data_IF_014806877571
#
_entry.id   IF_014806877571
#
_cell.length_a   1.000
_cell.length_b   1.000
_cell.length_c   1.000
_cell.angle_alpha   90.00
_cell.angle_beta   90.00
_cell.angle_gamma   90.00
#
_symmetry.space_group_name_H-M   'P 1'
#
loop_
_entity.id
_entity.type
_entity.pdbx_description
1 polymer ?
#
# COMPACT_ATOMS: atom_id res chain seq x y z
N UNK A 1 8.26 -41.70 -39.37
CA UNK A 1 7.69 -40.48 -39.92
C UNK A 1 6.44 -39.63 -39.18
N UNK A 2 5.20 -40.86 -39.54
CA UNK A 2 4.09 -40.71 -39.14
C UNK A 2 3.79 -40.64 -37.96
N UNK A 3 4.43 -41.47 -36.84
CA UNK A 3 4.21 -42.10 -35.04
C UNK A 3 4.48 -40.22 -34.74
N UNK A 4 6.23 -39.74 -35.42
CA UNK A 4 6.87 -38.38 -34.94
C UNK A 4 5.59 -37.32 -34.96
N UNK A 5 4.92 -37.24 -36.00
CA UNK A 5 3.95 -35.93 -36.82
C UNK A 5 2.81 -36.22 -35.34
N UNK A 6 2.23 -37.29 -35.97
CA UNK A 6 1.20 -37.30 -34.44
C UNK A 6 1.32 -37.36 -33.26
N UNK A 7 2.84 -37.55 -32.16
CA UNK A 7 3.28 -37.12 -31.14
C UNK A 7 3.58 -35.48 -31.15
N UNK A 8 3.57 -34.69 -31.81
CA UNK A 8 3.94 -33.14 -32.28
C UNK A 8 2.81 -32.66 -31.76
N UNK A 9 2.02 -33.02 -33.13
CA UNK A 9 0.38 -32.50 -33.05
C UNK A 9 0.13 -32.77 -31.73
N UNK A 10 -0.11 -34.01 -31.13
CA UNK A 10 -1.01 -34.29 -29.30
C UNK A 10 -0.19 -32.82 -28.81
N UNK A 11 1.08 -32.82 -28.83
CA UNK A 11 2.23 -32.29 -27.76
C UNK A 11 1.64 -30.74 -27.73
N UNK A 12 1.22 -30.02 -29.14
CA UNK A 12 0.88 -28.95 -29.73
C UNK A 12 -0.56 -28.42 -29.35
N UNK A 13 -1.15 -29.51 -29.33
CA UNK A 13 -2.60 -29.61 -28.65
C UNK A 13 -2.67 -29.54 -27.16
N UNK A 14 -1.72 -30.23 -26.58
CA UNK A 14 -1.51 -30.11 -24.97
C UNK A 14 -0.87 -29.04 -24.42
N UNK A 15 -0.13 -27.89 -25.26
CA UNK A 15 0.48 -26.75 -25.02
C UNK A 15 -0.60 -25.56 -25.34
N UNK A 16 -1.33 -25.84 -26.66
CA UNK A 16 -2.80 -24.85 -26.77
C UNK A 16 -4.12 -24.72 -25.67
N UNK A 17 -4.06 -25.73 -24.72
CA UNK A 17 -4.77 -26.04 -23.94
C UNK A 17 -4.04 -25.89 -22.55
N UNK A 18 -2.93 -25.94 -22.50
CA UNK A 18 -2.33 -25.26 -21.34
C UNK A 18 -2.26 -23.57 -21.28
N UNK A 19 -2.13 -22.95 -22.65
CA UNK A 19 -2.27 -21.58 -22.58
C UNK A 19 -3.76 -21.13 -22.20
N UNK A 20 -4.35 -21.50 -22.83
CA UNK A 20 -5.83 -21.23 -22.46
C UNK A 20 -6.14 -21.55 -21.14
N UNK A 21 -5.99 -22.33 -20.52
CA UNK A 21 -5.96 -22.54 -18.78
C UNK A 21 -5.61 -21.47 -18.47
N UNK A 22 -4.05 -21.25 -18.73
CA UNK A 22 -3.23 -19.91 -17.71
C UNK A 22 -4.02 -18.88 -18.19
N UNK A 23 -4.65 -18.35 -19.11
CA UNK A 23 -4.92 -17.33 -19.33
C UNK A 23 -6.40 -17.51 -18.58
N UNK A 24 -7.23 -18.37 -18.33
CA UNK A 24 -8.37 -18.29 -17.40
C UNK A 24 -7.66 -18.14 -16.05
N UNK A 25 -7.24 -18.55 -15.78
CA UNK A 25 -6.47 -18.40 -14.18
C UNK A 25 -6.18 -16.84 -13.58
N UNK A 26 -5.21 -16.14 -15.00
CA UNK A 26 -4.78 -15.04 -15.25
C UNK A 26 -6.06 -13.89 -14.77
N UNK A 27 -7.06 -14.29 -15.52
CA UNK A 27 -8.39 -13.23 -15.63
C UNK A 27 -8.84 -13.42 -14.62
N UNK A 28 -9.33 -14.77 -13.70
CA UNK A 28 -9.32 -15.38 -12.28
C UNK A 28 -8.63 -14.22 -11.40
N UNK A 29 -7.36 -14.17 -11.25
CA UNK A 29 -6.99 -13.57 -10.59
C UNK A 29 -6.82 -11.80 -10.27
N UNK A 30 -7.24 -11.75 -11.91
CA UNK A 30 -7.26 -9.95 -11.91
C UNK A 30 -8.89 -9.61 -11.65
N UNK A 31 -9.46 -10.37 -11.95
CA UNK A 31 -10.90 -9.85 -10.86
C UNK A 31 -11.31 -10.40 -9.56
N UNK A 32 -10.66 -11.18 -8.75
CA UNK A 32 -10.29 -11.33 -7.69
C UNK A 32 -9.29 -10.29 -6.84
N UNK A 33 -8.01 -9.43 -7.40
CA UNK A 33 -8.06 -8.53 -7.61
C UNK A 33 -8.56 -7.04 -6.73
N UNK A 34 -9.31 -7.00 -8.47
CA UNK A 34 -10.53 -5.75 -8.50
C UNK A 34 -11.46 -6.17 -7.39
N UNK A 35 -12.08 -7.29 -6.59
CA UNK A 35 -13.05 -7.21 -5.59
C UNK A 35 -12.32 -6.79 -4.46
N UNK A 36 -11.50 -6.96 -4.47
CA UNK A 36 -10.47 -7.45 -3.02
C UNK A 36 -10.70 -5.30 -2.98
N UNK A 37 -10.28 -4.66 -4.14
CA UNK A 37 -9.97 -3.42 -4.13
C UNK A 37 -11.22 -2.50 -4.02
N UNK A 38 -12.51 -3.34 -4.39
CA UNK A 38 -14.10 -2.52 -4.12
C UNK A 38 -14.38 -2.96 -2.75
N UNK A 39 -14.30 -4.08 -2.14
CA UNK A 39 -14.32 -4.23 -0.86
C UNK A 39 -14.10 -3.04 0.24
N UNK A 40 -12.81 -2.89 0.24
CA UNK A 40 -11.57 -2.18 0.63
C UNK A 40 -12.89 -0.93 0.44
N UNK A 41 -12.58 -0.47 -0.57
CA UNK A 41 -13.14 1.11 -1.36
C UNK A 41 -14.86 0.90 -0.04
N UNK A 42 -15.45 0.21 -0.51
CA UNK A 42 -16.74 -0.04 -0.14
C UNK A 42 -16.03 -0.05 1.87
N UNK A 43 -15.48 -0.81 2.54
CA UNK A 43 -15.33 -0.24 3.73
C UNK A 43 -14.88 0.92 4.70
N UNK A 44 -14.03 1.20 4.22
CA UNK A 44 -13.57 2.09 4.13
C UNK A 44 -14.29 3.94 4.00
N UNK A 45 -15.27 3.97 2.92
CA UNK A 45 -16.46 4.69 2.97
C UNK A 45 -17.38 4.38 3.46
N UNK A 46 -17.66 3.41 4.31
CA UNK A 46 -19.31 3.05 5.34
C UNK A 46 -18.34 3.43 6.84
N UNK A 47 -17.43 2.53 7.04
CA UNK A 47 -17.12 2.53 8.25
C UNK A 47 -16.02 3.62 8.68
N UNK A 48 -15.01 4.00 7.64
CA UNK A 48 -14.09 4.78 8.15
C UNK A 48 -14.33 6.55 7.96
N UNK A 49 -14.93 6.35 6.72
CA UNK A 49 -15.04 8.12 6.16
C UNK A 49 -16.50 8.71 7.09
N UNK A 50 -17.40 8.04 7.64
CA UNK A 50 -18.03 8.69 8.59
C UNK A 50 -17.65 9.16 10.33
N UNK A 51 -16.44 8.12 10.47
CA UNK A 51 -16.25 8.61 11.75
C UNK A 51 -15.11 9.59 11.51
N UNK A 52 -14.51 9.68 10.29
CA UNK A 52 -13.83 10.60 10.09
C UNK A 52 -14.15 12.50 10.25
N UNK A 53 -15.37 12.26 9.61
CA UNK A 53 -16.19 13.25 9.54
C UNK A 53 -16.85 14.03 10.79
N UNK A 54 -16.56 13.05 11.94
CA UNK A 54 -16.92 13.18 13.08
C UNK A 54 -16.17 13.84 13.51
N UNK A 55 -15.03 13.41 13.78
CA UNK A 55 -13.63 13.55 14.29
C UNK A 55 -12.95 15.06 14.04
N UNK A 56 -13.26 15.51 12.92
CA UNK A 56 -13.48 16.61 12.53
C UNK A 56 -14.26 18.31 12.77
N UNK A 57 -15.78 17.70 12.90
CA UNK A 57 -16.63 17.93 13.66
C UNK A 57 -16.46 18.57 15.05
N UNK A 58 -16.67 17.53 15.51
CA UNK A 58 -15.98 17.75 17.47
C UNK A 58 -14.97 17.40 17.51
N UNK A 59 -14.07 18.81 18.66
CA UNK A 59 -12.86 18.13 19.08
C UNK A 59 -12.67 17.01 19.54
N UNK A 60 -11.40 16.44 18.94
CA UNK A 60 -11.51 15.02 18.64
C UNK A 60 -12.03 14.26 20.32
N UNK A 61 -13.16 13.60 20.52
CA UNK A 61 -13.41 12.54 21.15
C UNK A 61 -12.85 11.29 21.20
N UNK A 62 -11.91 11.12 22.48
CA UNK A 62 -10.83 9.69 22.36
C UNK A 62 -12.25 8.49 21.98
N UNK A 63 -13.61 9.05 22.09
CA UNK A 63 -14.34 7.57 22.05
C UNK A 63 -14.68 7.31 20.50
N UNK A 64 -14.26 8.32 19.21
CA UNK A 64 -14.36 8.00 17.97
C UNK A 64 -13.01 7.36 17.70
N UNK A 65 -11.79 7.91 18.30
CA UNK A 65 -10.38 7.27 18.02
C UNK A 65 -10.47 6.33 18.07
N UNK A 66 -11.02 5.67 19.36
CA UNK A 66 -11.46 4.49 19.44
C UNK A 66 -11.78 3.31 18.96
N UNK A 67 -12.88 4.24 18.31
CA UNK A 67 -13.85 2.82 17.63
C UNK A 67 -13.28 3.17 15.85
N UNK A 68 -12.77 4.41 15.80
CA UNK A 68 -11.67 4.04 14.51
C UNK A 68 -10.48 2.92 14.48
N UNK A 69 -9.87 3.09 15.32
CA UNK A 69 -8.92 2.26 15.75
C UNK A 69 -9.29 0.44 16.04
N UNK A 70 -10.30 0.11 16.43
CA UNK A 70 -11.07 -0.95 16.25
C UNK A 70 -11.54 -1.14 15.01
N UNK A 71 -12.12 -0.53 14.45
CA UNK A 71 -12.27 -0.71 12.54
C UNK A 71 -11.46 -0.92 12.10
N UNK A 72 -10.15 -0.08 11.92
CA UNK A 72 -8.97 -0.57 10.98
C UNK A 72 -8.65 -1.99 11.46
N UNK A 73 -8.54 -1.95 12.67
CA UNK A 73 -7.81 -3.31 13.58
C UNK A 73 -8.28 -4.29 12.43
N UNK A 74 -9.56 -4.53 12.55
CA UNK A 74 -10.80 -5.66 11.95
C UNK A 74 -10.46 -5.62 10.22
N UNK A 75 -10.09 -4.35 9.80
CA UNK A 75 -10.02 -4.26 8.17
C UNK A 75 -8.67 -4.65 7.87
N UNK A 76 -7.85 -4.73 8.75
CA UNK A 76 -6.44 -4.84 8.26
C UNK A 76 -6.02 -6.42 8.92
N UNK A 77 -6.54 -7.06 9.79
CA UNK A 77 -6.32 -8.23 10.06
C UNK A 77 -7.11 -9.24 9.26
N UNK A 78 -8.14 -9.21 8.17
CA UNK A 78 -8.65 -9.73 7.71
C UNK A 78 -7.61 -10.15 6.04
N UNK A 79 -6.44 -8.91 6.06
CA UNK A 79 -5.57 -8.65 5.09
C UNK A 79 -4.06 -9.82 5.87
N UNK A 80 -4.17 -11.07 5.64
CA UNK A 80 -3.03 -11.46 6.22
C UNK A 80 -1.34 -10.48 5.68
N UNK A 81 -0.78 -10.41 7.11
CA UNK A 81 0.18 -9.53 7.04
C UNK A 81 1.18 -10.03 5.86
N UNK A 82 0.92 -9.09 4.96
CA UNK A 82 1.91 -8.59 3.65
C UNK A 82 2.02 -7.25 3.27
N UNK A 83 1.67 -6.19 4.20
CA UNK A 83 1.91 -4.88 3.58
C UNK A 83 2.99 -4.25 4.59
N UNK A 84 3.33 -5.12 5.36
CA UNK A 84 4.55 -4.68 6.00
C UNK A 84 5.88 -5.15 5.76
N UNK A 85 6.05 -6.70 4.69
CA UNK A 85 6.81 -7.55 4.64
C UNK A 85 7.70 -6.44 3.52
N UNK A 86 7.45 -5.28 2.53
CA UNK A 86 8.41 -4.49 1.82
C UNK A 86 8.44 -3.46 2.27
N UNK A 87 8.20 -3.07 3.91
CA UNK A 87 8.75 -1.98 4.19
C UNK A 87 10.35 -1.73 3.83
N UNK A 88 10.80 -1.46 3.16
CA UNK A 88 12.34 -0.84 3.60
C UNK A 88 12.68 -0.15 5.05
N UNK A 89 13.63 -0.86 5.29
CA UNK A 89 14.71 -0.67 6.60
C UNK A 89 14.62 0.39 7.18
N UNK A 90 13.15 0.94 7.79
CA UNK A 90 12.63 2.10 8.21
C UNK A 90 12.19 1.91 9.94
N UNK A 91 12.36 2.84 10.69
CA UNK A 91 11.61 2.81 11.76
C UNK A 91 10.21 2.90 11.31
N UNK A 92 9.60 2.68 12.68
CA UNK A 92 8.00 3.23 13.01
C UNK A 92 8.09 4.78 12.67
N UNK A 93 8.82 5.41 13.16
CA UNK A 93 9.06 6.50 13.39
C UNK A 93 9.37 7.66 11.68
N UNK A 94 10.11 6.59 11.30
CA UNK A 94 10.54 6.96 9.37
C UNK A 94 8.86 6.91 8.85
N UNK A 95 8.65 5.59 9.35
CA UNK A 95 7.31 4.86 8.13
C UNK A 95 6.71 6.33 8.52
N UNK A 96 6.01 6.19 9.46
CA UNK A 96 4.75 7.94 9.78
C UNK A 96 5.39 9.29 9.23
N UNK A 97 6.83 9.46 9.19
CA UNK A 97 7.08 10.34 8.56
C UNK A 97 7.29 10.13 6.56
N UNK A 98 7.31 9.28 6.21
CA UNK A 98 7.23 9.21 4.88
C UNK A 98 6.05 8.90 4.70
N UNK A 99 5.36 8.44 5.28
CA UNK A 99 3.63 8.20 5.01
C UNK A 99 2.85 9.89 5.27
N UNK A 100 3.24 10.88 5.54
CA UNK A 100 3.19 12.31 5.88
C UNK A 100 3.66 13.01 4.92
N UNK A 101 5.11 13.00 4.30
CA UNK A 101 5.37 13.52 2.93
C UNK A 101 5.53 12.48 1.76
N UNK A 102 4.58 11.50 1.56
CA UNK A 102 4.00 10.71 0.30
C UNK A 102 2.23 11.67 0.42
N UNK A 103 1.93 12.03 1.26
CA UNK A 103 0.38 13.29 1.65
C UNK A 103 1.19 14.35 0.85
N UNK A 104 1.70 14.62 0.81
CA UNK A 104 2.44 16.28 0.51
C UNK A 104 2.92 17.06 1.53
N UNK A 105 2.35 16.95 2.96
CA UNK A 105 2.93 17.47 3.82
C UNK A 105 4.42 18.07 3.97
N UNK A 106 4.54 19.43 4.08
CA UNK A 106 5.95 19.73 4.13
C UNK A 106 6.52 19.66 5.95
N UNK A 107 7.76 19.92 5.77
CA UNK A 107 8.48 19.48 6.97
C UNK A 107 7.59 20.64 8.23
N UNK A 108 7.43 21.43 8.18
CA UNK A 108 6.60 22.53 8.97
C UNK A 108 5.24 21.87 9.24
N UNK A 109 4.84 21.34 8.28
CA UNK A 109 3.14 20.80 8.94
C UNK A 109 3.87 19.76 9.73
N UNK A 110 4.23 18.87 9.21
CA UNK A 110 4.98 17.90 9.61
C UNK A 110 5.04 17.94 11.61
N UNK A 111 6.11 19.02 11.61
CA UNK A 111 6.25 19.34 13.14
C UNK A 111 5.48 19.76 13.96
N UNK A 112 4.92 20.58 13.03
CA UNK A 112 3.71 20.79 14.19
C UNK A 112 2.64 19.80 13.81
N UNK A 113 2.38 19.35 13.56
CA UNK A 113 1.76 17.62 13.59
C UNK A 113 1.72 16.47 14.47
N UNK A 114 2.90 16.68 14.42
CA UNK A 114 3.28 15.52 15.40
C UNK A 114 4.01 15.96 16.87
N UNK A 115 3.90 17.20 16.74
CA UNK A 115 4.68 17.98 18.31
C UNK A 115 5.68 17.77 18.35
N UNK A 116 6.98 17.91 17.32
CA UNK A 116 8.41 18.08 17.19
C UNK A 116 9.04 18.94 17.02
N UNK A 117 10.63 19.34 16.88
CA UNK A 117 11.34 19.86 16.16
C UNK A 117 10.88 19.80 14.78
N UNK A 118 10.63 20.94 13.78
CA UNK A 118 11.29 21.01 12.27
C UNK A 118 12.69 20.67 12.25
N UNK A 119 14.01 20.49 12.92
CA UNK A 119 15.27 19.90 12.90
C UNK A 119 14.70 18.21 13.02
N UNK A 120 14.41 17.74 14.42
CA UNK A 120 13.85 16.44 14.04
C UNK A 120 13.60 15.92 12.57
N UNK A 121 12.56 16.19 11.92
CA UNK A 121 11.91 16.04 10.83
C UNK A 121 13.15 15.59 9.65
N UNK A 122 13.78 17.29 9.68
CA UNK A 122 14.66 16.80 8.76
C UNK A 122 15.59 16.20 8.92
N UNK A 123 15.54 15.19 10.52
CA UNK A 123 17.21 14.56 10.43
C UNK A 123 16.15 13.05 10.10
N UNK A 124 14.86 13.25 9.99
CA UNK A 124 14.27 11.97 9.70
C UNK A 124 14.13 11.59 8.23
N UNK A 125 13.91 12.58 7.75
CA UNK A 125 13.74 12.97 5.97
C UNK A 125 14.98 12.04 5.46
N UNK A 126 16.37 12.79 6.30
CA UNK A 126 17.38 12.55 5.32
C UNK A 126 17.38 11.30 5.98
N UNK A 127 17.47 10.63 7.05
CA UNK A 127 17.19 9.09 7.22
C UNK A 127 17.19 8.21 6.10
N UNK A 128 15.68 8.43 5.78
CA UNK A 128 14.60 8.50 4.97
C UNK A 128 15.20 7.72 4.05
N UNK A 129 15.83 9.05 3.17
CA UNK A 129 16.50 9.01 1.57
C UNK A 129 17.69 8.10 1.89
N UNK A 130 18.35 7.88 2.87
CA UNK A 130 19.86 6.91 2.94
C UNK A 130 19.10 5.97 2.94
N UNK A 131 18.00 4.98 3.68
CA UNK A 131 17.56 3.30 3.36
C UNK A 131 16.83 3.21 2.49
N UNK A 132 16.77 4.79 1.70
CA UNK A 132 15.98 4.46 0.38
C UNK A 132 17.29 4.43 -0.86
N UNK A 133 18.44 4.87 -0.51
CA UNK A 133 19.21 4.99 -1.75
C UNK A 133 19.21 6.05 -2.43
N UNK A 134 18.77 7.30 -1.78
CA UNK A 134 18.63 8.59 -2.89
C UNK A 134 19.23 9.93 -2.47
N UNK A 135 19.98 9.38 -1.07
CA UNK A 135 20.81 10.51 -0.70
C UNK A 135 21.43 11.22 -1.07
N UNK A 136 22.05 10.96 -2.43
CA UNK A 136 22.94 11.90 -3.81
C UNK A 136 22.52 11.98 -4.14
N UNK A 137 21.13 12.03 -4.99
CA UNK A 137 20.05 12.09 -5.75
C UNK A 137 19.47 13.29 -5.95
N UNK A 138 19.67 13.91 -7.04
CA UNK A 138 18.30 15.56 -6.87
C UNK A 138 17.39 14.95 -7.09
N UNK A 139 16.27 13.86 -6.12
CA UNK A 139 15.58 13.43 -6.83
C UNK A 139 14.29 13.88 -4.82
N UNK A 140 13.68 14.49 -5.87
CA UNK A 140 12.40 14.88 -4.42
C UNK A 140 12.00 13.82 -3.84
N UNK A 141 12.21 13.93 -2.36
CA UNK A 141 11.54 12.60 -2.10
C UNK A 141 9.72 12.33 -1.56
N UNK A 142 9.17 13.71 -1.98
CA UNK A 142 7.75 13.30 -1.83
C UNK A 142 7.42 12.73 -3.49
N UNK A 143 7.92 13.12 -4.60
CA UNK A 143 7.66 12.64 -5.91
C UNK A 143 8.13 11.17 -6.13
N UNK A 144 9.26 10.79 -6.01
CA UNK A 144 9.82 9.42 -4.96
C UNK A 144 8.73 8.69 -4.54
N UNK A 145 8.16 8.99 -3.29
CA UNK A 145 7.65 8.02 -2.46
C UNK A 145 5.80 8.32 -3.37
N UNK A 146 5.82 9.06 -4.04
CA UNK A 146 4.36 8.40 -5.08
C UNK A 146 4.56 7.59 -6.40
N UNK A 147 5.80 6.76 -6.28
CA UNK A 147 6.23 6.44 -7.61
C UNK A 147 6.13 5.16 -7.05
N UNK A 148 6.30 4.84 -5.83
CA UNK A 148 6.12 3.48 -4.94
C UNK A 148 4.75 3.40 -4.38
#
# INVERSE_FOLDING_TARGET
MLESEAKLQKQKSALEQKNIALGEVIAQIEVEKGRIKDDIETNVNIVVSPILEKLKKEKASAKYVTMLKYHLGRLTSSFGSEITKNSLKLTPREIEVCNLVKGGLTSKDISNLLNISYRTIEKHRRNIRQKLGISNKRINLTSFLREF
#
